data_IF_262395687656
#
_entry.id   IF_262395687656
#
_cell.length_a   1.000
_cell.length_b   1.000
_cell.length_c   1.000
_cell.angle_alpha   90.00
_cell.angle_beta   90.00
_cell.angle_gamma   90.00
#
_symmetry.space_group_name_H-M   'P 1'
#
loop_
_entity.id
_entity.type
_entity.pdbx_description
1 polymer ?
#
# COMPACT_ATOMS: atom_id res chain seq x y z
N UNK A 1 4.33 15.39 -14.72
CA UNK A 1 3.89 15.03 -13.72
C UNK A 1 2.70 16.53 -13.81
N UNK A 2 1.42 16.70 -14.08
CA UNK A 2 1.09 18.05 -14.07
C UNK A 2 -0.18 17.79 -12.78
N UNK A 3 -0.13 18.90 -12.56
CA UNK A 3 -1.44 19.18 -11.34
C UNK A 3 -2.57 20.14 -11.60
N UNK A 4 -3.76 20.09 -11.64
CA UNK A 4 -4.50 20.70 -12.38
C UNK A 4 -5.53 20.93 -10.92
N UNK A 5 -5.85 22.48 -10.10
CA UNK A 5 -6.95 22.45 -9.24
C UNK A 5 -7.78 23.46 -9.48
N UNK A 6 -9.40 22.96 -9.87
CA UNK A 6 -10.10 23.93 -10.71
C UNK A 6 -11.06 23.65 -9.59
N UNK A 7 -11.83 25.26 -9.47
CA UNK A 7 -13.03 25.12 -9.16
C UNK A 7 -13.68 25.73 -10.48
N UNK A 8 -14.78 24.71 -10.05
CA UNK A 8 -16.04 24.39 -11.67
C UNK A 8 -16.33 26.54 -11.27
N UNK A 9 -16.52 26.85 -12.63
CA UNK A 9 -16.68 28.37 -12.54
C UNK A 9 -18.74 27.98 -12.73
N UNK A 10 -18.88 29.40 -12.03
CA UNK A 10 -20.27 29.49 -12.48
C UNK A 10 -20.88 29.90 -13.67
N UNK A 11 -19.54 30.32 -14.68
CA UNK A 11 -19.67 30.00 -16.34
C UNK A 11 -20.01 28.77 -16.84
N UNK A 12 -20.04 27.97 -15.84
CA UNK A 12 -20.69 26.67 -16.72
C UNK A 12 -22.34 26.90 -16.31
N UNK A 13 -22.72 25.94 -17.44
CA UNK A 13 -24.28 25.94 -17.09
C UNK A 13 -24.53 25.18 -16.00
N UNK A 14 -25.76 24.97 -15.55
CA UNK A 14 -25.94 24.96 -13.83
C UNK A 14 -25.30 23.05 -13.43
N UNK A 15 -25.47 22.37 -14.70
CA UNK A 15 -24.57 21.26 -14.52
C UNK A 15 -23.98 20.68 -15.92
N UNK A 16 -22.55 20.77 -15.45
CA UNK A 16 -21.49 20.68 -17.14
C UNK A 16 -20.91 18.98 -16.47
N UNK A 17 -20.52 18.22 -17.64
CA UNK A 17 -20.36 17.35 -17.83
C UNK A 17 -18.85 17.38 -17.09
N UNK A 18 -18.27 16.46 -16.57
CA UNK A 18 -16.69 16.53 -15.91
C UNK A 18 -15.11 16.63 -17.50
N UNK A 19 -15.61 15.58 -18.52
CA UNK A 19 -14.73 15.85 -19.94
C UNK A 19 -14.87 17.71 -20.42
N UNK A 20 -16.09 18.23 -20.30
CA UNK A 20 -15.69 19.69 -20.49
C UNK A 20 -15.49 19.94 -20.25
N UNK A 21 -15.19 20.32 -18.53
CA UNK A 21 -14.56 21.10 -17.78
C UNK A 21 -12.92 20.77 -17.90
N UNK A 22 -12.50 19.48 -17.74
CA UNK A 22 -11.46 19.10 -17.97
C UNK A 22 -10.89 19.50 -19.19
N UNK A 23 -11.15 19.36 -19.73
CA UNK A 23 -11.03 19.84 -21.46
C UNK A 23 -10.35 20.99 -21.90
N UNK A 24 -11.49 22.11 -21.54
CA UNK A 24 -11.38 23.73 -21.66
C UNK A 24 -9.78 23.71 -20.33
N UNK A 25 -9.67 23.10 -19.20
CA UNK A 25 -8.50 23.51 -18.79
C UNK A 25 -7.45 23.09 -18.76
N UNK A 26 -7.26 21.76 -19.24
CA UNK A 26 -6.15 21.19 -19.48
C UNK A 26 -5.06 20.82 -20.47
N UNK A 27 -6.12 21.21 -21.87
CA UNK A 27 -5.85 20.67 -23.37
C UNK A 27 -5.19 19.28 -23.52
N UNK A 28 -6.14 18.52 -23.07
CA UNK A 28 -5.91 17.24 -22.82
C UNK A 28 -6.85 17.02 -24.08
N UNK A 29 -7.03 15.64 -25.07
CA UNK A 29 -8.18 14.65 -25.72
C UNK A 29 -8.67 14.43 -24.40
N UNK A 30 -10.18 13.57 -24.93
CA UNK A 30 -10.90 12.99 -24.29
C UNK A 30 -10.63 11.77 -23.83
N UNK A 31 -10.18 10.94 -24.63
CA UNK A 31 -9.73 9.81 -24.62
C UNK A 31 -8.68 9.77 -23.02
N UNK A 32 -7.46 10.22 -23.20
CA UNK A 32 -6.58 10.29 -21.84
C UNK A 32 -7.18 11.07 -20.93
N UNK A 33 -8.33 12.03 -20.77
CA UNK A 33 -9.23 12.09 -19.74
C UNK A 33 -10.34 11.12 -19.11
N UNK A 34 -10.44 10.19 -20.03
CA UNK A 34 -11.21 8.97 -19.77
C UNK A 34 -10.54 8.00 -19.37
N UNK A 35 -9.23 8.08 -19.63
CA UNK A 35 -8.08 6.74 -18.89
C UNK A 35 -7.58 7.43 -17.39
N UNK A 36 -7.65 8.15 -17.59
CA UNK A 36 -7.08 9.43 -16.38
C UNK A 36 -7.92 8.89 -14.98
N UNK A 37 -9.10 9.03 -15.38
CA UNK A 37 -10.37 9.52 -14.66
C UNK A 37 -10.83 8.14 -14.08
N UNK A 38 -10.96 6.76 -14.97
CA UNK A 38 -11.02 5.41 -14.52
C UNK A 38 -9.80 5.29 -13.79
N UNK A 39 -9.21 5.07 -14.15
CA UNK A 39 -7.19 4.69 -13.24
C UNK A 39 -7.55 5.57 -11.38
N UNK A 40 -8.11 7.22 -11.43
CA UNK A 40 -8.13 7.47 -10.33
C UNK A 40 -7.62 8.89 -9.73
N UNK A 41 -7.17 8.96 -11.27
CA UNK A 41 -6.43 10.52 -11.06
C UNK A 41 -7.20 11.80 -10.52
N UNK A 42 -8.70 12.01 -10.64
CA UNK A 42 -9.58 12.92 -10.48
C UNK A 42 -10.57 13.04 -9.44
N UNK A 43 -10.35 13.52 -8.51
CA UNK A 43 -10.38 14.11 -7.34
C UNK A 43 -11.92 15.07 -6.99
N UNK A 44 -12.70 14.92 -6.69
CA UNK A 44 -14.24 15.86 -6.50
C UNK A 44 -14.65 15.84 -5.18
N UNK A 45 -14.83 17.04 -4.82
CA UNK A 45 -15.01 17.77 -3.54
C UNK A 45 -16.42 18.48 -3.73
N UNK A 46 -17.60 18.04 -3.56
CA UNK A 46 -18.98 18.79 -3.95
C UNK A 46 -18.73 20.05 -3.38
N UNK A 47 -19.27 21.35 -3.80
CA UNK A 47 -19.40 22.74 -2.94
C UNK A 47 -17.99 22.87 -2.44
N UNK A 48 -16.92 22.01 -3.08
CA UNK A 48 -15.90 22.67 -2.13
C UNK A 48 -15.49 22.68 -0.36
N UNK A 49 -16.92 21.61 0.16
CA UNK A 49 -16.85 21.25 1.41
C UNK A 49 -17.05 19.31 1.32
N UNK A 50 -17.13 18.96 2.77
CA UNK A 50 -16.90 17.16 2.93
C UNK A 50 -16.18 16.47 2.03
N UNK A 51 -16.66 15.40 2.14
CA UNK A 51 -15.23 14.09 1.41
C UNK A 51 -15.08 14.25 0.12
N UNK A 52 -13.98 13.83 -0.08
CA UNK A 52 -13.40 13.44 -1.25
C UNK A 52 -13.57 12.99 -1.59
N UNK A 53 -13.24 12.58 -2.91
CA UNK A 53 -14.16 11.38 -3.93
C UNK A 53 -13.30 11.55 -5.46
N UNK A 54 -13.18 9.96 -5.39
CA UNK A 54 -12.59 9.74 -6.76
C UNK A 54 -13.64 10.03 -7.87
N UNK A 55 -14.09 11.09 -8.86
CA UNK A 55 -14.91 10.99 -10.18
C UNK A 55 -14.30 9.66 -11.06
N UNK A 56 -15.03 8.86 -11.85
CA UNK A 56 -14.23 7.96 -12.46
C UNK A 56 -14.95 7.47 -13.69
N UNK A 57 -15.35 8.42 -14.18
CA UNK A 57 -16.34 8.73 -15.44
C UNK A 57 -16.38 10.73 -15.64
N UNK A 58 -15.66 10.17 -17.09
CA UNK A 58 -15.68 12.28 -17.40
C UNK A 58 -17.13 12.69 -18.35
N UNK A 59 -18.42 11.34 -17.85
CA UNK A 59 -19.60 11.79 -18.05
C UNK A 59 -20.30 12.32 -16.82
N UNK A 60 -19.48 12.24 -15.64
CA UNK A 60 -20.28 12.60 -14.37
C UNK A 60 -20.84 14.53 -14.77
N UNK A 61 -21.79 14.26 -13.97
CA UNK A 61 -22.32 16.00 -13.62
C UNK A 61 -21.69 16.25 -12.40
N UNK A 62 -21.01 17.84 -12.70
CA UNK A 62 -20.24 18.54 -11.98
C UNK A 62 -21.00 20.13 -12.14
N UNK A 63 -21.32 20.51 -10.57
CA UNK A 63 -21.71 21.48 -10.25
C UNK A 63 -21.29 22.89 -9.89
N UNK A 64 -20.96 23.93 -10.51
CA UNK A 64 -20.66 25.57 -9.88
C UNK A 64 -19.95 25.11 -8.79
N UNK A 65 -18.92 25.54 -8.08
CA UNK A 65 -18.24 25.68 -6.89
C UNK A 65 -18.04 23.97 -6.31
N UNK A 66 -18.02 23.34 -6.95
CA UNK A 66 -17.40 22.01 -6.81
C UNK A 66 -16.17 22.10 -7.29
N UNK A 67 -15.32 21.76 -6.68
CA UNK A 67 -13.66 21.28 -6.92
C UNK A 67 -13.01 20.14 -6.98
N UNK A 68 -12.22 20.32 -7.79
CA UNK A 68 -12.06 19.36 -8.75
C UNK A 68 -10.35 19.33 -8.90
N UNK A 69 -9.77 18.17 -8.16
CA UNK A 69 -8.44 18.12 -8.58
C UNK A 69 -7.96 17.11 -9.53
N UNK A 70 -7.11 17.33 -10.54
CA UNK A 70 -6.69 16.33 -11.56
C UNK A 70 -5.04 16.09 -11.66
N UNK A 71 -4.77 14.85 -11.20
CA UNK A 71 -3.59 14.72 -11.30
C UNK A 71 -2.94 14.14 -12.22
N UNK A 72 -2.24 14.29 -13.41
CA UNK A 72 -2.25 13.81 -14.63
C UNK A 72 -0.60 13.22 -14.68
N UNK A 73 -0.27 12.32 -14.80
CA UNK A 73 0.93 11.83 -15.16
C UNK A 73 1.17 10.52 -16.23
N UNK A 74 1.27 10.95 -17.14
CA UNK A 74 1.27 10.06 -18.57
C UNK A 74 2.23 8.46 -17.71
N UNK A 75 3.47 8.74 -17.47
CA UNK A 75 4.13 7.65 -16.99
C UNK A 75 3.22 6.76 -16.08
N UNK A 76 2.91 7.36 -14.44
CA UNK A 76 2.45 6.45 -13.97
C UNK A 76 0.70 5.84 -14.03
N UNK A 77 0.20 6.42 -15.13
CA UNK A 77 -0.86 6.34 -16.18
C UNK A 77 -1.18 4.91 -16.90
N UNK A 78 0.51 4.95 -17.62
CA UNK A 78 1.10 3.44 -18.67
C UNK A 78 0.73 2.16 -17.79
N UNK A 79 1.15 2.11 -16.51
CA UNK A 79 1.42 0.88 -16.01
C UNK A 79 0.03 0.04 -15.95
N UNK A 80 0.01 -1.09 -16.31
CA UNK A 80 -1.07 -1.92 -16.01
C UNK A 80 -1.75 -1.98 -14.79
N UNK A 81 -3.14 -2.40 -15.46
CA UNK A 81 -3.50 -2.29 -14.15
C UNK A 81 -3.95 -3.87 -13.10
N UNK A 82 -3.69 -3.62 -11.55
CA UNK A 82 -3.60 -4.98 -11.19
C UNK A 82 -5.18 -5.25 -10.99
N UNK A 83 -5.49 -6.27 -11.75
CA UNK A 83 -7.03 -7.41 -12.17
C UNK A 83 -7.02 -8.20 -11.70
N UNK A 84 -5.73 -8.93 -11.00
CA UNK A 84 -6.15 -10.19 -9.93
C UNK A 84 -5.32 -9.67 -8.87
N UNK A 85 -5.98 -10.45 -7.26
CA UNK A 85 -5.02 -10.66 -6.24
C UNK A 85 -5.77 -11.99 -5.46
N UNK A 86 -4.60 -12.46 -4.56
CA UNK A 86 -5.06 -13.73 -4.34
C UNK A 86 -5.21 -13.60 -2.57
N UNK A 87 -6.68 -14.12 -2.37
CA UNK A 87 -7.37 -13.77 -0.85
C UNK A 87 -6.78 -15.51 -0.16
N UNK A 88 -6.00 -15.05 0.61
CA UNK A 88 -5.36 -16.66 1.29
C UNK A 88 -6.08 -17.21 2.36
N UNK A 89 -7.34 -16.07 3.00
CA UNK A 89 -8.15 -16.11 3.85
C UNK A 89 -8.89 -15.35 4.09
N UNK A 90 -10.66 -15.50 4.27
CA UNK A 90 -11.24 -14.80 3.77
C UNK A 90 -12.87 -15.12 5.11
N UNK A 91 -13.35 -13.84 5.69
CA UNK A 91 -14.19 -13.85 6.19
C UNK A 91 -15.34 -12.83 5.99
N UNK A 92 -16.52 -12.47 6.69
CA UNK A 92 -17.45 -11.73 6.11
C UNK A 92 -17.26 -10.25 6.47
N UNK A 93 -15.88 -10.08 6.99
CA UNK A 93 -15.86 -8.26 7.89
C UNK A 93 -14.64 -8.34 7.15
N UNK A 94 -13.32 -9.39 6.27
CA UNK A 94 -12.35 -8.77 6.16
C UNK A 94 -11.34 -9.98 5.45
N UNK A 95 -10.51 -9.53 4.32
CA UNK A 95 -9.75 -10.87 3.94
C UNK A 95 -7.91 -10.52 4.32
N UNK A 96 -7.25 -11.60 4.43
CA UNK A 96 -5.79 -11.53 4.32
C UNK A 96 -5.40 -12.00 2.90
N UNK A 97 -4.92 -10.96 2.14
CA UNK A 97 -4.42 -10.73 0.61
C UNK A 97 -3.08 -11.02 1.04
N UNK A 98 -2.56 -11.85 -0.39
CA UNK A 98 -1.13 -11.58 -1.02
C UNK A 98 -1.20 -10.19 -1.68
N UNK A 99 0.07 -9.48 -1.48
CA UNK A 99 0.50 -8.57 -2.23
C UNK A 99 1.69 -8.60 -2.80
N UNK A 100 1.83 -8.75 -4.16
CA UNK A 100 3.07 -8.93 -4.77
C UNK A 100 4.15 -7.90 -4.63
N UNK A 101 5.52 -8.33 -4.68
CA UNK A 101 6.61 -7.09 -4.80
C UNK A 101 6.03 -5.80 -5.76
N UNK A 102 6.28 -4.65 -5.73
CA UNK A 102 6.33 -3.52 -6.79
C UNK A 102 5.16 -2.81 -6.88
N UNK A 103 3.80 -3.96 -6.32
CA UNK A 103 2.57 -3.46 -6.27
C UNK A 103 2.34 -2.78 -4.95
N UNK A 104 1.33 -1.60 -4.92
CA UNK A 104 1.15 -0.58 -4.23
C UNK A 104 0.02 -0.59 -3.43
N UNK A 105 -0.24 -0.85 -1.73
CA UNK A 105 -0.68 -1.22 -0.80
C UNK A 105 -1.92 -0.42 -1.33
N UNK A 106 -2.11 0.32 -1.98
CA UNK A 106 -3.12 1.86 -1.84
C UNK A 106 -3.23 2.44 -2.60
N UNK A 107 -4.18 3.40 -3.37
CA UNK A 107 -3.70 4.61 -4.53
C UNK A 107 -2.95 5.83 -4.00
N UNK A 108 -2.25 6.61 -4.84
CA UNK A 108 -1.82 8.18 -4.39
C UNK A 108 -3.04 8.98 -4.88
N UNK A 109 -2.23 9.98 -4.93
CA UNK A 109 -3.23 11.34 -5.76
C UNK A 109 -3.26 11.08 -6.84
N UNK A 110 -2.06 10.20 -7.63
CA UNK A 110 -1.77 10.42 -9.48
C UNK A 110 -2.98 8.92 -9.67
N UNK A 111 -3.41 8.67 -9.06
CA UNK A 111 -4.09 6.91 -9.31
C UNK A 111 -4.18 6.07 -8.42
N UNK A 112 -4.90 4.67 -8.34
CA UNK A 112 -4.71 3.61 -7.71
C UNK A 112 -4.76 2.25 -8.20
N UNK A 113 -5.47 2.35 -9.90
CA UNK A 113 -5.59 0.97 -10.56
C UNK A 113 -4.46 0.42 -10.36
N UNK A 114 -3.18 0.42 -10.29
CA UNK A 114 -1.62 -0.43 -9.25
C UNK A 114 -2.26 -0.80 -8.49
N UNK A 115 -2.95 -0.91 -7.35
CA UNK A 115 -3.14 -0.73 -6.17
C UNK A 115 -3.57 -2.53 -5.85
N UNK A 116 -2.96 -2.82 -4.52
CA UNK A 116 -3.92 -4.11 -4.08
C UNK A 116 -5.31 -3.53 -3.51
N UNK A 117 -5.34 -2.50 -2.71
CA UNK A 117 -6.80 -2.18 -2.63
C UNK A 117 -7.92 -1.78 -3.31
N UNK A 118 -7.30 -1.21 -4.25
CA UNK A 118 -8.06 -0.93 -5.52
C UNK A 118 -8.63 -2.54 -6.52
N UNK A 119 -7.77 -3.58 -6.78
CA UNK A 119 -8.09 -4.65 -6.96
C UNK A 119 -9.43 -5.47 -6.37
N UNK A 120 -9.20 -5.22 -4.52
CA UNK A 120 -9.80 -5.71 -4.03
C UNK A 120 -10.82 -5.52 -3.80
N UNK A 121 -11.09 -3.97 -4.04
CA UNK A 121 -12.03 -3.56 -4.52
C UNK A 121 -13.50 -3.39 -5.36
N UNK A 122 -12.52 -3.75 -6.69
CA UNK A 122 -13.41 -4.32 -7.43
C UNK A 122 -13.47 -5.51 -7.70
N UNK A 123 -12.95 -6.72 -6.86
CA UNK A 123 -13.37 -7.88 -7.10
C UNK A 123 -14.50 -8.34 -6.13
N UNK A 124 -14.87 -7.44 -4.69
CA UNK A 124 -15.47 -8.14 -3.87
C UNK A 124 -16.94 -7.24 -4.03
N UNK A 125 -16.72 -6.12 -5.34
CA UNK A 125 -17.63 -5.42 -5.71
C UNK A 125 -18.17 -4.10 -4.53
N UNK A 126 -17.12 -3.94 -3.88
CA UNK A 126 -18.05 -2.99 -2.89
C UNK A 126 -16.38 -2.21 -2.14
N UNK A 127 -16.86 -1.56 -1.40
CA UNK A 127 -16.04 0.04 -0.76
C UNK A 127 -15.19 -1.03 0.09
N UNK A 128 -13.67 -1.35 -0.02
CA UNK A 128 -12.84 -2.03 0.90
C UNK A 128 -12.15 -0.71 1.89
N UNK A 129 -11.63 -1.34 2.74
CA UNK A 129 -10.46 -0.06 3.61
C UNK A 129 -9.32 -1.23 4.00
N UNK A 130 -8.67 0.04 3.73
CA UNK A 130 -6.62 0.01 4.39
C UNK A 130 -6.65 0.06 5.93
N UNK A 131 -6.21 -1.20 6.68
CA UNK A 131 -6.29 -1.61 7.73
C UNK A 131 -4.43 -1.25 8.14
N UNK A 132 -3.74 -1.50 7.53
CA UNK A 132 -2.25 -1.80 7.72
C UNK A 132 -1.43 -1.15 6.35
N UNK A 133 -0.56 -0.91 6.08
CA UNK A 133 0.30 -0.85 4.83
C UNK A 133 1.54 -1.50 4.58
N UNK A 134 2.20 -2.22 3.95
CA UNK A 134 2.94 -2.39 3.25
C UNK A 134 3.85 -1.83 2.19
N UNK A 135 5.45 -1.50 2.33
CA UNK A 135 5.80 -0.89 1.50
C UNK A 135 5.59 -1.40 0.03
N UNK A 136 5.76 -0.36 -0.83
CA UNK A 136 5.86 -0.97 -2.46
C UNK A 136 6.57 -2.41 -2.66
N UNK A 137 7.55 -2.26 -2.55
CA UNK A 137 8.71 -3.08 -2.98
C UNK A 137 8.80 -4.19 -1.64
N UNK A 138 7.92 -4.01 -0.78
CA UNK A 138 7.95 -5.45 0.09
C UNK A 138 6.49 -6.03 -0.37
N UNK A 139 6.76 -7.60 -0.21
CA UNK A 139 5.90 -8.57 -0.82
C UNK A 139 5.04 -9.11 0.50
N UNK A 140 3.87 -9.69 0.36
CA UNK A 140 3.24 -10.77 1.77
C UNK A 140 1.89 -10.61 2.05
N UNK A 141 1.81 -10.98 3.12
CA UNK A 141 0.42 -10.64 4.01
C UNK A 141 -0.33 -9.03 4.22
N UNK A 142 -1.29 -8.91 3.42
CA UNK A 142 -1.83 -7.76 3.74
C UNK A 142 -3.23 -7.89 4.31
N UNK A 143 -4.00 -7.48 5.36
CA UNK A 143 -5.49 -7.55 5.71
C UNK A 143 -6.23 -6.13 5.04
N UNK A 144 -7.25 -6.46 4.68
CA UNK A 144 -7.99 -5.55 3.91
C UNK A 144 -9.39 -5.91 4.36
N UNK A 145 -10.07 -4.85 5.16
CA UNK A 145 -11.14 -5.00 5.72
C UNK A 145 -12.48 -4.35 4.59
N UNK A 146 -13.74 -4.86 5.26
CA UNK A 146 -14.94 -5.17 3.90
C UNK A 146 -15.81 -4.28 4.43
N UNK A 147 -15.75 -3.08 5.66
CA UNK A 147 -16.46 -2.27 6.42
C UNK A 147 -16.00 -1.68 7.15
N UNK A 148 -16.39 -0.03 7.13
CA UNK A 148 -15.42 0.51 8.10
C UNK A 148 -15.52 0.23 9.75
N UNK A 149 -16.88 -0.53 10.05
CA UNK A 149 -16.07 -0.93 11.45
C UNK A 149 -15.33 -1.94 11.11
N UNK A 150 -15.34 -3.02 10.40
CA UNK A 150 -14.23 -3.91 10.31
C UNK A 150 -12.83 -3.35 10.63
N UNK A 151 -12.55 -2.14 10.03
CA UNK A 151 -11.83 -1.24 9.59
C UNK A 151 -10.97 -1.10 10.76
N UNK A 152 -11.65 -0.27 11.60
CA UNK A 152 -12.19 0.90 13.04
C UNK A 152 -11.55 -0.51 14.05
N UNK A 153 -12.11 -1.94 14.15
CA UNK A 153 -11.94 -2.97 15.24
C UNK A 153 -10.13 -3.82 14.76
N UNK A 154 -9.78 -3.53 13.42
CA UNK A 154 -9.15 -3.87 13.14
C UNK A 154 -7.46 -3.32 13.22
N UNK A 155 -7.75 -2.18 12.57
CA UNK A 155 -7.02 -0.87 12.73
C UNK A 155 -6.74 -1.04 14.70
N UNK A 156 -7.57 -1.12 15.46
CA UNK A 156 -6.99 -1.02 16.63
C UNK A 156 -6.53 -2.23 17.48
N UNK A 157 -6.60 -3.46 16.50
CA UNK A 157 -5.81 -4.49 17.27
C UNK A 157 -3.96 -4.36 16.62
N UNK A 158 -3.62 -3.30 15.59
CA UNK A 158 -2.53 -2.96 15.33
C UNK A 158 -2.06 -1.82 16.19
N UNK A 159 -2.99 -1.02 16.56
CA UNK A 159 -2.39 0.27 17.53
C UNK A 159 -1.94 -0.21 18.70
N UNK A 160 -2.98 -1.39 19.19
CA UNK A 160 -2.27 -2.09 20.78
C UNK A 160 -1.00 -2.98 20.28
N UNK A 161 -1.00 -2.80 19.46
CA UNK A 161 0.47 -4.27 19.36
C UNK A 161 -0.42 -5.71 19.26
N UNK A 162 -1.14 -6.10 19.02
CA UNK A 162 -2.29 -7.14 19.29
C UNK A 162 -2.08 -7.98 18.12
N UNK A 163 -1.35 -7.84 17.27
CA UNK A 163 -1.13 -8.57 15.88
C UNK A 163 0.40 -8.66 15.81
N UNK A 164 0.88 -9.81 16.19
CA UNK A 164 1.92 -10.65 15.90
C UNK A 164 2.25 -10.73 14.00
N UNK A 165 3.33 -9.63 14.18
CA UNK A 165 4.18 -9.69 12.51
C UNK A 165 5.31 -9.79 12.71
N UNK A 166 5.39 -11.04 11.47
CA UNK A 166 6.53 -12.40 11.34
C UNK A 166 6.92 -11.58 9.52
N UNK A 167 8.01 -11.54 9.49
CA UNK A 167 8.75 -11.21 7.96
C UNK A 167 10.30 -12.15 8.19
N UNK A 168 10.35 -12.11 6.49
CA UNK A 168 11.29 -12.81 6.30
C UNK A 168 12.20 -11.92 5.23
N UNK A 169 13.46 -11.66 5.49
CA UNK A 169 14.60 -10.99 4.58
C UNK A 169 15.74 -11.63 4.87
N UNK A 170 16.04 -10.99 3.46
CA UNK A 170 17.78 -11.76 2.97
C UNK A 170 18.67 -10.29 3.15
N UNK A 171 19.48 -10.38 4.14
CA UNK A 171 20.56 -9.35 4.10
C UNK A 171 21.89 -9.46 3.54
N UNK A 172 22.40 -8.75 2.91
CA UNK A 172 24.09 -8.51 2.57
C UNK A 172 24.71 -8.95 3.83
N UNK A 173 25.90 -9.32 3.96
CA UNK A 173 26.63 -10.09 5.03
C UNK A 173 26.70 -10.81 5.85
N UNK A 174 27.60 -11.87 6.26
CA UNK A 174 27.13 -13.23 7.13
C UNK A 174 27.07 -12.88 8.80
N UNK A 175 26.27 -13.44 9.21
CA UNK A 175 25.69 -13.11 10.31
C UNK A 175 25.46 -14.57 11.03
N UNK A 176 26.43 -14.84 11.88
CA UNK A 176 26.90 -15.84 12.93
C UNK A 176 25.33 -16.71 12.50
N UNK A 177 24.97 -17.90 12.56
CA UNK A 177 23.45 -18.51 12.35
C UNK A 177 22.62 -18.67 13.99
N UNK A 178 21.23 -18.27 14.05
CA UNK A 178 21.17 -18.50 16.01
C UNK A 178 20.87 -17.34 16.36
N UNK A 179 21.80 -16.47 16.18
CA UNK A 179 22.24 -15.05 16.48
C UNK A 179 21.03 -13.99 16.35
N UNK A 180 20.43 -13.66 17.77
CA UNK A 180 19.54 -13.23 18.25
C UNK A 180 19.52 -11.57 18.82
N UNK A 181 18.82 -10.82 18.16
CA UNK A 181 19.25 -9.36 18.69
C UNK A 181 17.85 -8.65 18.66
N UNK A 182 18.22 -7.60 19.24
CA UNK A 182 16.95 -6.54 19.09
C UNK A 182 17.90 -5.27 19.01
N UNK A 183 16.46 -4.67 18.04
CA UNK A 183 17.35 -3.50 17.46
C UNK A 183 15.83 -2.41 18.03
N UNK A 184 16.57 -1.61 18.89
CA UNK A 184 15.66 -0.47 19.45
C UNK A 184 16.30 1.13 19.29
N UNK A 185 16.28 1.45 17.88
CA UNK A 185 16.35 2.33 17.56
C UNK A 185 15.90 3.42 16.46
N UNK A 186 14.99 5.10 17.41
CA UNK A 186 14.22 5.99 17.56
C UNK A 186 14.49 6.20 15.83
N UNK A 187 13.33 6.06 15.17
CA UNK A 187 13.24 6.73 13.97
C UNK A 187 12.04 7.38 13.60
N UNK A 188 12.73 9.04 13.08
CA UNK A 188 11.89 10.32 12.79
C UNK A 188 11.34 10.71 14.62
N UNK A 189 12.66 10.15 15.34
CA UNK A 189 12.47 10.61 16.73
C UNK A 189 11.07 9.79 17.42
N UNK A 190 10.54 8.36 16.97
CA UNK A 190 9.65 8.25 17.50
C UNK A 190 10.52 6.86 18.17
N UNK A 191 9.99 6.01 19.13
CA UNK A 191 10.43 5.01 19.52
C UNK A 191 9.95 3.63 18.38
N UNK A 192 11.17 2.94 17.53
CA UNK A 192 11.18 1.85 16.76
C UNK A 192 11.60 0.56 17.50
N UNK A 193 10.85 -0.66 17.44
CA UNK A 193 11.49 -1.84 17.91
C UNK A 193 11.19 -3.12 16.60
N UNK A 194 12.93 -3.53 16.71
CA UNK A 194 12.45 -4.91 15.64
C UNK A 194 13.82 -6.01 15.97
N UNK A 195 13.04 -7.41 16.73
CA UNK A 195 13.76 -8.65 17.09
C UNK A 195 14.05 -9.07 15.48
N UNK A 196 15.52 -9.72 15.60
CA UNK A 196 16.10 -10.82 14.61
C UNK A 196 16.72 -11.85 15.29
N UNK A 197 16.17 -12.87 13.82
CA UNK A 197 16.28 -14.09 14.22
C UNK A 197 17.60 -14.52 12.75
N UNK A 198 18.99 -15.00 12.89
CA UNK A 198 19.56 -15.33 12.10
C UNK A 198 19.54 -16.75 11.54
N UNK A 199 18.48 -17.39 10.74
CA UNK A 199 18.53 -18.64 10.32
C UNK A 199 19.21 -19.30 9.64
N UNK A 200 19.92 -18.91 8.48
CA UNK A 200 21.09 -18.98 8.04
C UNK A 200 21.77 -17.96 7.19
N UNK A 201 23.56 -18.63 7.14
CA UNK A 201 24.22 -17.61 6.27
C UNK A 201 24.48 -18.68 4.99
N UNK A 202 24.31 -17.83 3.98
CA UNK A 202 25.48 -18.12 2.69
C UNK A 202 25.89 -17.40 1.83
N UNK A 203 27.09 -17.51 1.10
CA UNK A 203 27.50 -16.60 -0.05
C UNK A 203 27.91 -14.90 0.56
N UNK A 204 27.86 -14.82 1.55
CA UNK A 204 27.90 -13.55 2.41
C UNK A 204 26.80 -12.41 2.49
N UNK A 205 25.85 -13.63 2.56
CA UNK A 205 24.60 -13.05 3.00
C UNK A 205 23.88 -14.04 3.81
N UNK A 206 22.22 -13.27 4.89
CA UNK A 206 22.29 -14.35 5.92
C UNK A 206 20.44 -14.17 5.46
N UNK A 207 20.13 -15.12 5.83
CA UNK A 207 18.51 -15.49 6.11
C UNK A 207 18.05 -14.56 7.61
N UNK A 208 16.70 -13.95 7.46
CA UNK A 208 16.39 -13.33 8.74
C UNK A 208 15.06 -14.17 8.88
N UNK A 209 14.83 -14.21 9.95
CA UNK A 209 13.12 -13.65 10.63
C UNK A 209 13.17 -12.43 11.19
N UNK A 210 12.50 -11.79 11.19
CA UNK A 210 12.23 -10.41 11.95
C UNK A 210 10.64 -10.23 12.64
N UNK A 211 10.87 -9.79 13.24
CA UNK A 211 9.14 -9.49 14.12
C UNK A 211 9.41 -7.94 14.64
N UNK A 212 8.52 -6.98 14.64
CA UNK A 212 8.74 -5.91 14.57
C UNK A 212 7.35 -5.72 15.44
N UNK A 213 7.71 -4.71 16.83
CA UNK A 213 6.48 -4.14 17.56
C UNK A 213 5.66 -3.06 16.83
N UNK A 214 6.59 -2.11 16.34
CA UNK A 214 6.45 -0.66 15.94
C UNK A 214 6.33 -0.81 14.75
N UNK A 215 5.52 0.05 13.66
CA UNK A 215 5.05 0.43 12.11
C UNK A 215 5.59 1.24 11.95
N UNK A 216 6.98 1.77 11.80
CA UNK A 216 7.25 3.16 11.45
C UNK A 216 8.08 3.33 9.73
N UNK A 217 7.81 3.90 9.16
CA UNK A 217 8.44 4.20 7.46
C UNK A 217 9.45 3.25 7.54
N UNK A 218 9.45 2.10 6.84
CA UNK A 218 10.49 1.53 6.11
C UNK A 218 11.39 0.56 7.50
N UNK A 219 10.87 0.60 8.59
CA UNK A 219 11.91 0.32 9.78
C UNK A 219 12.47 -0.86 9.51
N UNK A 220 12.07 -2.03 9.53
CA UNK A 220 13.23 -3.03 9.06
C UNK A 220 14.15 -2.75 8.14
N UNK A 221 14.01 -2.12 6.94
CA UNK A 221 14.73 -2.03 6.13
C UNK A 221 15.74 -0.50 6.68
N UNK A 222 15.92 0.51 7.89
CA UNK A 222 16.61 1.59 8.08
C UNK A 222 17.33 0.47 9.59
N UNK A 223 16.05 -0.38 10.21
CA UNK A 223 17.04 -1.05 11.29
C UNK A 223 18.19 -1.92 11.08
N UNK A 224 17.82 -2.80 9.68
CA UNK A 224 18.99 -3.72 9.42
C UNK A 224 20.15 -2.85 8.28
N UNK A 225 19.94 -1.53 7.94
CA UNK A 225 21.01 -1.14 7.20
C UNK A 225 21.30 -0.19 8.24
N UNK A 226 21.19 0.11 9.44
CA UNK A 226 21.98 0.97 10.82
C UNK A 226 22.91 -0.41 11.48
N UNK A 227 22.82 -1.26 11.40
CA UNK A 227 23.67 -2.83 12.03
C UNK A 227 24.55 -2.95 10.90
N UNK A 228 24.30 -2.00 9.57
CA UNK A 228 25.73 -2.71 8.63
C UNK A 228 24.79 -4.28 8.12
N UNK A 229 23.64 -4.41 8.08
CA UNK A 229 23.14 -5.95 7.19
C UNK A 229 22.30 -5.15 6.49
N UNK A 230 21.95 -4.40 5.22
CA UNK A 230 21.07 -4.10 4.79
C UNK A 230 19.86 -5.20 4.27
N UNK A 231 18.69 -4.94 3.33
CA UNK A 231 17.85 -5.68 3.19
C UNK A 231 18.81 -6.04 1.50
N UNK A 232 18.76 -6.90 1.16
CA UNK A 232 19.14 -7.33 -0.37
C UNK A 232 18.13 -6.69 -0.85
N UNK A 233 18.83 -6.15 -2.03
CA UNK A 233 17.98 -5.67 -3.41
C UNK A 233 17.08 -4.24 -2.97
N UNK A 234 17.41 -3.59 -1.34
CA UNK A 234 16.63 -2.37 -1.10
C UNK A 234 16.81 -1.24 -2.45
N UNK A 235 16.59 -0.62 -3.32
CA UNK A 235 16.47 0.69 -3.80
C UNK A 235 16.90 1.85 -3.11
N UNK A 236 16.83 1.92 -2.04
CA UNK A 236 16.86 3.38 -1.22
C UNK A 236 18.09 3.22 0.24
N UNK A 237 17.96 2.09 0.57
CA UNK A 237 18.97 1.45 1.85
C UNK A 237 20.12 0.17 1.34
N UNK A 238 21.20 0.83 2.20
CA UNK A 238 22.81 0.09 1.41
C UNK A 238 23.03 0.10 0.16
N UNK A 239 24.40 1.17 0.22
CA UNK A 239 25.21 1.71 -1.10
C UNK A 239 25.15 0.87 -2.03
N UNK A 240 25.24 0.90 -3.25
CA UNK A 240 25.06 0.50 -4.38
C UNK A 240 24.11 -1.04 -3.85
N UNK A 241 22.82 -1.25 -3.22
CA UNK A 241 22.51 -2.41 -3.35
C UNK A 241 21.46 -3.00 -3.94
N UNK A 242 21.21 -2.08 -4.96
CA UNK A 242 19.83 -2.12 -5.68
C UNK A 242 20.16 -3.17 -7.25
N UNK A 243 19.44 -3.76 -7.06
CA UNK A 243 19.80 -5.06 -8.12
C UNK A 243 18.26 -5.63 -9.09
N UNK A 244 18.24 -6.38 -9.94
CA UNK A 244 16.89 -6.66 -10.58
C UNK A 244 15.88 -7.76 -9.85
N UNK A 245 16.66 -8.22 -8.83
CA UNK A 245 15.50 -9.06 -8.22
C UNK A 245 15.01 -8.69 -6.98
N UNK A 246 15.13 -7.26 -7.25
CA UNK A 246 14.25 -6.77 -6.45
C UNK A 246 14.68 -6.79 -4.46
N UNK A 247 13.70 -5.57 -4.25
CA UNK A 247 13.84 -6.05 -2.31
C UNK A 247 13.35 -7.46 -1.73
N UNK A 248 14.70 -8.09 -1.15
CA UNK A 248 14.17 -9.32 -0.51
C UNK A 248 13.59 -9.13 1.29
N UNK A 249 12.74 -8.56 1.43
CA UNK A 249 11.80 -8.32 2.00
C UNK A 249 10.75 -8.59 1.97
N UNK A 250 9.86 -10.24 2.84
CA UNK A 250 8.59 -10.17 2.83
C UNK A 250 7.99 -10.69 4.34
N UNK A 251 6.27 -9.63 4.08
CA UNK A 251 5.67 -10.23 5.31
C UNK A 251 5.18 -11.55 5.32
N UNK A 252 5.68 -12.43 6.10
CA UNK A 252 5.35 -14.15 5.94
C UNK A 252 4.11 -14.60 6.54
N UNK A 253 4.01 -13.82 7.63
CA UNK A 253 3.02 -14.63 8.50
C UNK A 253 2.25 -13.02 9.11
N UNK A 254 1.18 -12.99 9.41
CA UNK A 254 0.43 -12.68 10.71
C UNK A 254 -0.61 -13.59 12.08
N UNK A 255 -0.59 -13.08 13.17
CA UNK A 255 -1.14 -14.07 13.91
C UNK A 255 -1.90 -13.21 14.88
N UNK A 256 -3.15 -13.18 15.23
CA UNK A 256 -3.99 -12.34 16.04
C UNK A 256 -5.15 -13.19 16.27
N UNK A 257 -6.31 -12.38 17.79
CA UNK A 257 -7.21 -12.98 18.15
C UNK A 257 -8.37 -12.17 17.47
N UNK A 258 -8.92 -12.96 16.36
CA UNK A 258 -10.20 -12.57 15.67
C UNK A 258 -11.04 -11.48 16.45
N UNK A 259 -11.06 -10.29 16.36
CA UNK A 259 -12.52 -9.94 17.77
C UNK A 259 -13.95 -10.32 17.13
N UNK A 260 -14.17 -11.05 15.98
CA UNK A 260 -15.70 -12.01 16.30
C UNK A 260 -15.90 -12.77 16.88
N UNK A 261 -15.11 -13.79 16.27
CA UNK A 261 -14.80 -14.80 16.90
C UNK A 261 -14.39 -15.32 17.99
N UNK A 262 -13.31 -14.23 18.68
CA UNK A 262 -12.56 -14.64 19.39
C UNK A 262 -11.98 -16.05 19.52
N UNK A 263 -11.23 -16.35 17.98
CA UNK A 263 -10.50 -17.37 17.71
C UNK A 263 -9.07 -16.91 17.28
N UNK A 264 -7.71 -17.33 18.25
CA UNK A 264 -6.60 -17.21 17.14
C UNK A 264 -6.77 -17.62 15.73
N UNK A 265 -6.36 -16.45 15.08
CA UNK A 265 -6.38 -16.70 13.26
C UNK A 265 -4.65 -16.59 13.07
N UNK A 266 -3.97 -17.74 12.54
CA UNK A 266 -2.52 -17.91 12.19
C UNK A 266 -2.22 -18.27 10.96
N UNK A 267 -1.93 -17.17 9.71
CA UNK A 267 -1.93 -16.98 8.27
C UNK A 267 -0.17 -16.58 8.10
N UNK A 268 0.29 -18.04 7.30
CA UNK A 268 1.73 -18.07 7.00
C UNK A 268 1.30 -18.05 4.96
N UNK A 269 2.29 -17.57 4.52
CA UNK A 269 2.84 -17.90 3.13
C UNK A 269 2.82 -18.98 3.14
N UNK A 270 2.17 -19.53 1.97
CA UNK A 270 3.21 -21.15 1.51
C UNK A 270 4.82 -21.25 1.18
N UNK A 271 5.24 -22.06 1.43
CA UNK A 271 6.51 -22.28 1.15
C UNK A 271 7.07 -21.89 -0.16
N UNK A 272 6.32 -22.19 -1.49
CA UNK A 272 6.91 -21.34 -2.74
C UNK A 272 6.62 -20.39 -2.11
N UNK A 273 5.83 -19.58 -1.86
CA UNK A 273 6.28 -17.69 -1.83
C UNK A 273 6.84 -17.50 -0.48
N UNK A 274 8.11 -18.34 -0.19
CA UNK A 274 9.18 -17.91 0.89
C UNK A 274 10.44 -17.34 0.31
N UNK A 275 11.30 -16.62 0.68
CA UNK A 275 12.67 -16.23 0.27
C UNK A 275 13.71 -17.50 0.20
#
# INVERSE_FOLDING_TARGET
MRTFNIIVSKHFAVKSKLGEVLKKTTSLDETLLADAAAKGAVWHQKGGKGKILHLRSIDVLVAPEDKINFYYDAKILSFPELTTAQCLYETPHYGIWHKPAGVLPQGTQYSDHTSLLRCVEKLKKTEVYLIHRLDRETEGLMIVGYSSEAAAKLSDLFQKNQITKTYQAIVLGEMEKGTRQTINESLDGKEAITHIEVLANKEGKSLLIVRIETGRLHQIRRHLDFISHPVMGDPKYGRGNKNRDGLKLLAKSLKFLDPWTRKTVEMSLPEDLSL
#
